data_IF_467150724618
#
_entry.id   IF_467150724618
#
_cell.length_a   1.000
_cell.length_b   1.000
_cell.length_c   1.000
_cell.angle_alpha   90.00
_cell.angle_beta   90.00
_cell.angle_gamma   90.00
#
_symmetry.space_group_name_H-M   'P 1'
#
loop_
_entity.id
_entity.type
_entity.pdbx_description
1 polymer ?
#
# COMPACT_ATOMS: atom_id res chain seq x y z
N UNK A 1 7.04 -18.82 8.49
CA UNK A 1 8.52 -18.16 8.57
C UNK A 1 8.33 -17.28 7.45
N UNK A 2 9.20 -16.23 7.81
CA UNK A 2 9.22 -15.13 6.78
C UNK A 2 10.29 -15.56 5.83
N UNK A 3 10.20 -15.28 4.44
CA UNK A 3 11.26 -15.87 3.59
C UNK A 3 11.36 -15.32 2.22
N UNK A 4 11.97 -15.19 1.18
CA UNK A 4 11.91 -15.03 -0.05
C UNK A 4 11.94 -16.49 -1.12
N UNK A 5 11.25 -17.34 -0.47
CA UNK A 5 10.95 -18.86 -1.80
C UNK A 5 9.56 -18.19 -2.43
N UNK A 6 9.60 -17.33 -1.87
CA UNK A 6 7.70 -16.96 -3.23
C UNK A 6 8.75 -16.66 -4.46
N UNK A 7 9.65 -15.41 -4.70
CA UNK A 7 10.27 -15.06 -5.90
C UNK A 7 11.73 -16.13 -6.16
N UNK A 8 12.08 -17.23 -5.44
CA UNK A 8 12.69 -18.23 -5.98
C UNK A 8 12.06 -18.82 -6.60
N UNK A 9 11.08 -19.73 -6.03
CA UNK A 9 10.21 -20.74 -6.89
C UNK A 9 10.03 -20.42 -7.73
N UNK A 10 9.39 -18.70 -8.48
CA UNK A 10 8.60 -18.54 -9.21
C UNK A 10 9.98 -18.29 -10.34
N UNK A 11 10.91 -17.97 -10.39
CA UNK A 11 11.52 -18.08 -11.30
C UNK A 11 12.84 -18.77 -11.89
N UNK A 12 12.54 -20.11 -10.41
CA UNK A 12 13.38 -21.36 -10.61
C UNK A 12 13.13 -22.10 -11.64
N UNK A 13 11.43 -22.06 -11.56
CA UNK A 13 11.09 -23.43 -12.24
C UNK A 13 10.41 -22.92 -13.32
N UNK A 14 9.56 -23.69 -14.44
CA UNK A 14 8.77 -23.65 -15.27
C UNK A 14 7.77 -24.05 -14.90
N UNK A 15 6.67 -23.61 -15.73
CA UNK A 15 5.20 -23.81 -14.65
C UNK A 15 4.62 -25.11 -15.45
N UNK A 16 3.65 -25.44 -15.41
CA UNK A 16 2.69 -26.50 -16.38
C UNK A 16 1.43 -26.37 -15.06
N UNK A 17 0.42 -26.03 -16.26
CA UNK A 17 -1.01 -25.66 -16.15
C UNK A 17 -1.98 -26.93 -15.73
N UNK A 18 -2.25 -27.36 -14.75
CA UNK A 18 -3.15 -28.34 -13.87
C UNK A 18 -4.47 -27.63 -13.77
N UNK A 19 -5.03 -28.52 -12.38
CA UNK A 19 -6.28 -28.13 -12.37
C UNK A 19 -6.45 -28.69 -10.82
N UNK A 20 -6.78 -27.88 -9.45
CA UNK A 20 -7.37 -28.15 -8.16
C UNK A 20 -8.19 -29.59 -8.29
N UNK A 21 -8.31 -30.05 -7.15
CA UNK A 21 -9.41 -31.00 -6.78
C UNK A 21 -10.59 -30.52 -7.19
N UNK A 22 -11.07 -29.28 -7.00
CA UNK A 22 -12.14 -28.56 -7.20
C UNK A 22 -12.39 -28.20 -8.45
N UNK A 23 -11.24 -28.17 -9.79
CA UNK A 23 -11.65 -28.26 -10.61
C UNK A 23 -11.08 -26.87 -11.51
N UNK A 24 -10.83 -25.74 -10.17
CA UNK A 24 -9.94 -24.63 -10.94
C UNK A 24 -8.90 -24.58 -11.44
N UNK A 25 -8.24 -24.06 -11.64
CA UNK A 25 -6.98 -23.68 -12.83
C UNK A 25 -6.12 -23.24 -11.59
N UNK A 26 -4.74 -23.96 -11.97
CA UNK A 26 -3.44 -23.42 -11.06
C UNK A 26 -2.16 -23.81 -11.61
N UNK A 27 -1.25 -23.93 -11.55
CA UNK A 27 0.02 -24.28 -12.21
C UNK A 27 0.65 -24.67 -11.30
N UNK A 28 1.68 -25.74 -11.86
CA UNK A 28 2.28 -26.66 -10.92
C UNK A 28 4.23 -26.61 -11.55
N UNK A 29 5.00 -26.41 -10.55
CA UNK A 29 6.29 -26.55 -11.17
C UNK A 29 7.04 -27.59 -11.78
N UNK A 30 7.38 -27.95 -13.15
CA UNK A 30 7.86 -28.75 -13.57
C UNK A 30 9.27 -29.47 -13.48
N UNK A 31 9.28 -30.39 -13.34
CA UNK A 31 10.20 -31.40 -12.94
C UNK A 31 11.37 -31.13 -11.34
N UNK A 32 10.00 -30.80 -10.60
CA UNK A 32 10.57 -29.89 -9.47
C UNK A 32 10.46 -30.96 -8.36
N UNK A 33 11.28 -31.49 -7.26
CA UNK A 33 11.24 -32.07 -5.89
C UNK A 33 9.83 -31.74 -5.06
N UNK A 34 9.26 -32.68 -4.60
CA UNK A 34 8.61 -32.66 -3.31
C UNK A 34 9.24 -31.91 -2.32
N UNK A 35 9.08 -30.65 -1.92
CA UNK A 35 9.69 -29.60 -1.18
C UNK A 35 8.38 -29.10 -0.23
N UNK A 36 7.29 -28.87 -0.55
CA UNK A 36 6.31 -28.09 0.14
C UNK A 36 6.19 -29.13 1.28
N UNK A 37 5.76 -28.63 2.48
CA UNK A 37 5.16 -29.47 3.85
C UNK A 37 3.54 -29.48 3.23
N UNK A 38 3.22 -30.91 3.71
CA UNK A 38 1.83 -31.10 3.72
C UNK A 38 1.58 -30.28 5.19
N UNK A 39 0.04 -29.83 5.42
CA UNK A 39 -0.34 -28.72 6.58
C UNK A 39 -0.36 -29.01 7.58
N UNK A 40 -1.00 -31.17 7.35
CA UNK A 40 -1.73 -32.27 8.08
C UNK A 40 -0.47 -33.34 9.03
N UNK A 41 0.39 -33.81 7.40
CA UNK A 41 1.13 -34.71 7.51
C UNK A 41 2.16 -34.77 7.29
N UNK A 42 3.28 -34.45 8.34
CA UNK A 42 4.75 -34.31 8.72
C UNK A 42 5.39 -35.20 7.63
N UNK A 43 4.67 -36.79 6.95
CA UNK A 43 5.19 -37.10 6.07
C UNK A 43 5.33 -37.18 4.56
N UNK A 44 4.16 -36.38 4.67
CA UNK A 44 3.96 -35.91 3.29
C UNK A 44 3.97 -34.45 2.84
N UNK A 45 5.07 -34.67 1.25
CA UNK A 45 5.12 -33.19 1.00
C UNK A 45 4.38 -33.02 -1.07
N UNK A 46 4.94 -32.07 -1.38
CA UNK A 46 3.89 -31.85 -2.52
C UNK A 46 5.20 -30.97 -3.63
N UNK A 47 4.95 -30.61 -4.92
CA UNK A 47 5.45 -29.76 -5.24
C UNK A 47 4.98 -28.57 -5.22
N UNK A 48 5.87 -27.18 -5.87
CA UNK A 48 5.64 -25.86 -5.46
C UNK A 48 4.72 -25.88 -6.81
N UNK A 49 3.17 -24.80 -6.20
CA UNK A 49 2.19 -24.67 -7.45
C UNK A 49 2.61 -22.96 -6.74
N UNK A 50 1.60 -22.22 -7.92
CA UNK A 50 1.38 -20.60 -8.41
C UNK A 50 0.06 -20.82 -8.95
N UNK A 51 -0.94 -19.43 -8.51
CA UNK A 51 -1.63 -18.84 -9.42
C UNK A 51 -1.61 -18.20 -10.86
N UNK A 52 -2.39 -18.10 -11.21
CA UNK A 52 -2.65 -17.52 -12.29
C UNK A 52 -1.77 -16.22 -12.12
N UNK A 53 -2.47 -15.47 -11.04
CA UNK A 53 -1.88 -13.87 -10.78
C UNK A 53 -0.47 -14.02 -10.25
N UNK A 54 -0.10 -14.94 -9.71
CA UNK A 54 1.48 -15.42 -9.33
C UNK A 54 2.29 -14.98 -10.51
N UNK A 55 1.71 -16.13 -11.73
CA UNK A 55 2.35 -15.69 -12.66
C UNK A 55 2.77 -14.36 -13.32
N UNK A 56 1.74 -13.52 -13.60
CA UNK A 56 1.77 -12.29 -13.67
C UNK A 56 2.63 -11.64 -13.01
N UNK A 57 3.22 -11.91 -11.91
CA UNK A 57 4.57 -11.06 -11.87
C UNK A 57 5.98 -11.51 -12.55
N UNK A 58 5.63 -12.35 -13.06
CA UNK A 58 7.22 -13.30 -13.76
C UNK A 58 6.84 -12.47 -15.47
N UNK A 59 5.76 -12.80 -15.89
CA UNK A 59 5.47 -12.92 -17.34
C UNK A 59 5.24 -11.74 -18.08
N UNK A 60 4.69 -10.71 -17.45
CA UNK A 60 4.13 -9.31 -17.88
C UNK A 60 5.18 -8.53 -17.59
N UNK A 61 6.46 -7.91 -18.66
CA UNK A 61 7.57 -7.21 -18.67
C UNK A 61 7.93 -5.85 -17.78
N UNK A 62 6.85 -5.41 -17.00
CA UNK A 62 6.94 -4.21 -16.30
C UNK A 62 6.93 -5.14 -14.66
N UNK A 63 6.02 -5.84 -14.20
CA UNK A 63 6.28 -6.65 -13.31
C UNK A 63 7.55 -7.72 -12.82
N UNK A 64 7.88 -8.06 -14.18
CA UNK A 64 9.18 -8.86 -13.81
C UNK A 64 10.53 -8.17 -13.31
N UNK A 65 11.18 -7.00 -13.81
CA UNK A 65 11.76 -5.95 -13.40
C UNK A 65 11.72 -6.04 -11.95
N UNK A 66 10.38 -5.93 -11.54
CA UNK A 66 10.36 -5.24 -10.10
C UNK A 66 10.48 -6.49 -9.18
N UNK A 67 10.29 -8.05 -9.77
CA UNK A 67 9.73 -9.43 -9.18
C UNK A 67 11.52 -9.35 -8.82
N UNK A 68 11.99 -9.25 -10.02
CA UNK A 68 13.26 -9.44 -10.47
C UNK A 68 14.29 -8.83 -9.56
N UNK A 69 14.50 -7.75 -9.09
CA UNK A 69 14.82 -6.77 -8.09
C UNK A 69 14.70 -7.58 -6.80
N UNK A 70 13.51 -7.74 -6.50
CA UNK A 70 12.95 -8.26 -5.21
C UNK A 70 13.79 -10.05 -5.21
N UNK A 71 14.04 -10.90 -6.32
CA UNK A 71 14.31 -11.60 -6.12
C UNK A 71 15.99 -11.81 -5.88
N UNK A 72 16.44 -10.43 -5.97
CA UNK A 72 18.32 -10.82 -5.62
C UNK A 72 18.41 -9.40 -5.13
N UNK A 73 17.47 -8.54 -4.11
CA UNK A 73 17.74 -7.79 -3.02
C UNK A 73 15.82 -7.97 -2.23
N UNK A 74 16.24 -8.89 -1.25
CA UNK A 74 15.41 -9.27 -0.35
C UNK A 74 14.67 -8.65 0.95
N UNK A 75 15.76 -7.57 1.14
CA UNK A 75 15.78 -6.45 1.37
C UNK A 75 14.97 -4.96 1.05
N UNK A 76 15.08 -5.15 0.30
CA UNK A 76 14.73 -3.94 -0.56
C UNK A 76 12.87 -4.48 -1.21
N UNK A 77 12.49 -5.73 -0.83
CA UNK A 77 11.17 -6.36 -1.17
C UNK A 77 11.00 -6.21 0.48
N UNK A 78 11.48 -6.47 1.82
CA UNK A 78 11.07 -6.57 3.13
C UNK A 78 10.39 -4.71 3.50
N UNK A 79 11.02 -4.24 3.15
CA UNK A 79 10.81 -2.53 3.04
C UNK A 79 9.57 -1.89 2.36
N UNK A 80 9.64 -2.69 1.51
CA UNK A 80 8.16 -2.29 0.31
C UNK A 80 7.20 -3.08 0.88
N UNK A 81 7.16 -4.33 0.93
CA UNK A 81 6.20 -5.06 1.62
C UNK A 81 5.68 -4.13 2.33
N UNK A 82 6.34 -4.22 3.70
CA UNK A 82 6.26 -3.28 5.05
C UNK A 82 5.57 -1.97 5.06
N UNK A 83 5.93 -1.16 4.11
CA UNK A 83 5.24 0.11 3.79
C UNK A 83 3.91 -0.06 2.98
N UNK A 84 4.33 -0.57 1.69
CA UNK A 84 2.53 -1.15 1.51
C UNK A 84 1.61 -1.55 1.97
N UNK A 85 1.99 -2.39 2.93
CA UNK A 85 1.21 -3.27 4.23
C UNK A 85 0.48 -2.46 5.00
N UNK A 86 1.52 -1.12 5.61
CA UNK A 86 1.14 -0.06 6.13
C UNK A 86 0.19 0.95 5.58
N UNK A 87 0.44 1.12 4.40
CA UNK A 87 -0.56 2.05 3.52
C UNK A 87 -1.26 1.58 3.09
N UNK A 88 -1.73 -0.08 2.86
CA UNK A 88 -3.16 -0.79 2.61
C UNK A 88 -4.11 -0.69 3.99
N UNK A 89 -3.26 -0.85 5.22
CA UNK A 89 -4.07 -0.83 6.44
C UNK A 89 -4.95 0.23 7.31
N UNK A 90 -4.16 1.75 6.64
CA UNK A 90 -3.85 3.13 7.02
C UNK A 90 -4.57 3.80 5.94
N UNK A 91 -4.98 3.61 5.10
CA UNK A 91 -5.02 4.50 3.87
C UNK A 91 -6.46 5.12 3.89
N UNK A 92 -7.39 4.34 4.26
CA UNK A 92 -9.15 5.24 4.91
C UNK A 92 -8.89 5.87 6.11
N UNK A 93 -7.71 5.72 6.91
CA UNK A 93 -7.94 5.86 8.70
C UNK A 93 -7.84 7.89 8.29
N UNK A 94 -7.74 8.60 7.26
CA UNK A 94 -7.49 9.87 7.35
C UNK A 94 -6.29 10.20 7.73
N UNK A 95 -6.28 11.40 8.30
CA UNK A 95 -5.55 12.50 8.66
C UNK A 95 -4.32 11.97 9.60
N UNK A 96 -2.86 12.37 9.94
CA UNK A 96 -2.48 11.70 11.11
C UNK A 96 -2.48 11.61 12.44
N UNK A 97 -3.10 12.44 12.42
CA UNK A 97 -3.83 13.23 14.45
C UNK A 97 -4.97 11.91 14.34
N UNK A 98 -5.57 11.26 13.70
CA UNK A 98 -7.01 10.53 13.93
C UNK A 98 -5.67 9.21 14.81
N UNK A 99 -4.47 9.18 14.18
CA UNK A 99 -3.47 7.67 14.50
C UNK A 99 -3.51 7.72 16.39
N UNK A 100 -3.98 6.53 17.02
CA UNK A 100 -3.44 6.82 18.21
C UNK A 100 -2.10 5.15 18.78
N UNK A 101 -1.47 5.16 19.75
CA UNK A 101 -0.81 4.28 20.15
C UNK A 101 0.53 3.97 19.96
N UNK A 102 1.60 3.57 21.08
CA UNK A 102 2.62 3.91 20.58
C UNK A 102 3.58 3.83 19.17
N UNK A 103 2.74 3.00 18.83
CA UNK A 103 4.03 2.08 17.29
C UNK A 103 3.41 3.03 16.10
N UNK A 104 2.73 4.80 16.21
CA UNK A 104 2.43 5.79 15.11
C UNK A 104 4.04 5.55 14.51
N UNK A 105 4.51 5.34 13.04
CA UNK A 105 5.52 5.33 12.50
C UNK A 105 5.39 7.39 12.50
N UNK A 106 6.69 7.75 13.01
CA UNK A 106 7.36 9.31 12.57
C UNK A 106 7.54 9.82 11.84
N UNK A 107 7.43 8.71 10.17
CA UNK A 107 7.07 9.18 9.36
C UNK A 107 6.32 9.57 8.62
N UNK A 108 6.55 10.89 8.13
CA UNK A 108 4.99 11.30 7.16
C UNK A 108 4.97 10.77 5.92
N UNK A 109 4.11 10.09 5.26
CA UNK A 109 4.12 9.50 4.07
C UNK A 109 3.18 10.66 3.21
N UNK A 110 3.46 10.52 2.31
CA UNK A 110 3.30 11.44 1.12
C UNK A 110 1.71 11.05 0.81
N UNK A 111 1.20 9.92 0.69
CA UNK A 111 -0.52 9.30 0.64
C UNK A 111 -1.13 9.53 1.76
N UNK A 112 -1.04 10.29 3.19
CA UNK A 112 -1.55 10.75 3.89
C UNK A 112 -1.65 12.35 4.01
N UNK A 113 -1.81 12.86 3.06
CA UNK A 113 -1.82 14.33 2.68
C UNK A 113 -0.87 15.12 3.76
N UNK A 114 -0.04 15.22 4.27
CA UNK A 114 0.71 15.62 5.55
C UNK A 114 0.15 16.73 5.47
N UNK A 115 0.02 17.46 6.73
CA UNK A 115 -0.07 19.15 6.99
C UNK A 115 0.83 19.19 8.07
N UNK A 116 1.77 20.59 7.44
CA UNK A 116 2.47 20.93 8.57
C UNK A 116 2.25 21.24 9.70
N UNK A 117 3.16 21.56 10.60
CA UNK A 117 2.72 22.01 12.10
C UNK A 117 2.36 23.20 12.15
N UNK A 118 1.32 23.97 12.60
CA UNK A 118 0.87 25.29 12.93
C UNK A 118 2.08 26.17 13.58
N UNK A 119 2.59 26.68 12.76
CA UNK A 119 3.38 28.30 13.55
C UNK A 119 2.59 29.26 13.86
N UNK A 120 1.27 29.49 13.89
CA UNK A 120 0.53 30.45 14.13
C UNK A 120 -0.60 30.70 15.03
N UNK A 121 -0.74 31.09 16.40
CA UNK A 121 -1.88 30.82 17.26
C UNK A 121 -2.11 31.95 17.36
N UNK A 122 -3.34 32.75 16.30
CA UNK A 122 -3.84 33.74 16.30
C UNK A 122 -4.74 34.22 17.53
N UNK A 123 -4.59 35.39 17.95
CA UNK A 123 -5.91 35.44 19.16
C UNK A 123 -7.17 35.84 18.50
N UNK A 124 -8.39 36.15 19.30
CA UNK A 124 -9.86 37.06 19.29
C UNK A 124 -9.57 38.02 18.46
N UNK A 125 -8.92 38.91 19.04
CA UNK A 125 -8.30 40.30 17.95
C UNK A 125 -7.56 40.21 16.71
N UNK A 126 -6.77 38.99 16.88
CA UNK A 126 -6.24 39.04 15.27
C UNK A 126 -7.25 38.48 14.24
N UNK A 127 -8.46 37.28 14.93
CA UNK A 127 -9.41 37.02 14.17
C UNK A 127 -10.33 38.71 13.34
N UNK A 128 -10.92 39.03 14.70
CA UNK A 128 -11.51 40.24 14.58
C UNK A 128 -11.38 41.02 13.57
N UNK A 129 -9.95 41.59 13.91
CA UNK A 129 -9.19 42.48 12.63
C UNK A 129 -8.98 41.85 10.98
N UNK A 130 -9.10 40.09 10.80
CA UNK A 130 -9.12 39.95 9.86
C UNK A 130 -9.99 39.87 9.02
N UNK A 131 -11.37 39.65 9.74
CA UNK A 131 -12.77 39.62 9.32
C UNK A 131 -12.99 40.83 8.64
N UNK A 132 -12.33 41.73 9.47
CA UNK A 132 -12.92 43.55 9.38
C UNK A 132 -12.16 43.94 7.96
N UNK A 133 -10.84 42.89 7.60
CA UNK A 133 -9.90 43.37 6.55
C UNK A 133 -10.47 42.54 5.37
N UNK A 134 -11.06 41.37 5.58
CA UNK A 134 -11.80 40.78 4.59
C UNK A 134 -12.65 41.70 4.06
N UNK A 135 -13.55 41.73 4.73
CA UNK A 135 -14.96 42.80 4.57
C UNK A 135 -14.30 43.99 3.53
N UNK A 136 -13.47 44.67 3.98
CA UNK A 136 -12.82 45.40 2.82
C UNK A 136 -12.44 45.25 1.92
N UNK A 137 -12.47 44.01 1.70
CA UNK A 137 -11.62 43.55 0.73
C UNK A 137 -12.22 44.17 -1.22
N UNK A 138 -13.30 44.40 -1.16
CA UNK A 138 -14.79 44.43 -2.33
C UNK A 138 -14.74 43.19 -2.46
N UNK A 139 -14.68 42.20 -2.17
CA UNK A 139 -15.53 41.07 -2.58
C UNK A 139 -16.66 40.56 -2.16
N UNK A 140 -17.87 40.63 -2.83
CA UNK A 140 -18.83 40.50 -2.78
C UNK A 140 -19.64 38.79 -1.82
N UNK A 141 -20.36 38.72 -1.52
CA UNK A 141 -20.61 37.84 -0.53
C UNK A 141 -20.39 36.34 -1.07
N UNK A 142 -21.16 36.57 -2.76
CA UNK A 142 -21.29 34.95 -3.53
C UNK A 142 -19.66 34.52 -3.21
N UNK A 143 -18.52 35.52 -4.20
CA UNK A 143 -17.07 35.21 -3.51
C UNK A 143 -16.39 34.89 -2.57
N UNK A 144 -16.76 34.84 -1.36
CA UNK A 144 -16.79 34.97 0.09
C UNK A 144 -17.57 33.31 -0.03
N UNK A 145 -18.33 33.05 0.05
CA UNK A 145 -19.25 31.54 0.04
C UNK A 145 -18.47 30.74 -0.92
N UNK A 146 -18.69 31.02 -2.21
CA UNK A 146 -18.11 30.16 -2.87
C UNK A 146 -16.78 29.52 -3.00
N UNK A 147 -15.67 30.41 -2.73
CA UNK A 147 -14.12 29.78 -2.04
C UNK A 147 -14.29 29.03 -1.03
N UNK A 148 -14.84 29.85 0.37
CA UNK A 148 -15.00 29.08 1.43
C UNK A 148 -15.63 27.59 1.07
N UNK A 149 -16.90 27.30 0.54
CA UNK A 149 -17.71 25.86 0.26
C UNK A 149 -16.87 25.28 -0.93
N UNK A 150 -15.81 25.86 -2.00
CA UNK A 150 -15.34 25.07 -2.67
C UNK A 150 -14.19 24.53 -2.09
N UNK A 151 -12.90 25.00 -1.01
CA UNK A 151 -11.94 24.58 -0.10
C UNK A 151 -13.10 23.50 0.80
N UNK A 152 -14.13 23.86 1.04
CA UNK A 152 -14.28 22.52 2.69
C UNK A 152 -15.21 21.21 2.11
N UNK A 153 -15.78 21.33 0.39
CA UNK A 153 -16.32 19.90 -0.15
C UNK A 153 -14.83 19.25 -0.57
N UNK A 154 -13.52 19.64 -0.79
CA UNK A 154 -12.87 19.50 -1.80
C UNK A 154 -12.01 17.80 -0.74
N UNK A 155 -13.02 17.71 0.65
CA UNK A 155 -12.36 16.88 1.94
C UNK A 155 -13.28 15.98 1.95
N UNK A 156 -14.11 16.21 1.01
CA UNK A 156 -15.19 14.79 0.98
C UNK A 156 -15.18 13.76 0.28
#
# INVERSE_FOLDING_TARGET
>A
QWSNYFFENLFKYEWVQTRSPAGAIQFEAKDAPEIIPDPFNPGKKRKPTMLVTDLTLRFDPEFEKISRRFLNDPQAFNEAFARAWFKLTHRDMGPKSRYLGPEVPKEDLIWQDPLPAATHQPSAEDIASLKTAIAGAGLSVSELVSVAWASALSLI
#
